data_IF_223612460610
#
_entry.id   IF_223612460610
#
_cell.length_a   1.000
_cell.length_b   1.000
_cell.length_c   1.000
_cell.angle_alpha   90.00
_cell.angle_beta   90.00
_cell.angle_gamma   90.00
#
_symmetry.space_group_name_H-M   'P 1'
#
loop_
_entity.id
_entity.type
_entity.pdbx_description
1 polymer ?
#
# COMPACT_ATOMS: atom_id res chain seq x y z
N UNK A 1 39.84 19.24 -4.63
CA UNK A 1 38.59 18.30 -5.35
C UNK A 1 37.21 18.48 -4.48
N UNK A 2 36.64 18.56 -5.51
CA UNK A 2 34.71 17.99 -5.43
C UNK A 2 34.64 16.75 -4.97
N UNK A 3 34.23 16.89 -3.69
CA UNK A 3 33.75 15.13 -2.78
C UNK A 3 32.79 15.27 -1.85
N UNK A 4 31.80 16.19 -1.80
CA UNK A 4 30.81 16.00 -1.12
C UNK A 4 29.68 16.58 -2.06
N UNK A 5 28.44 15.84 -1.43
CA UNK A 5 27.14 15.83 -1.75
C UNK A 5 26.53 16.46 -0.71
N UNK A 6 26.34 17.94 -1.16
CA UNK A 6 25.13 18.42 -0.43
C UNK A 6 24.03 18.53 -0.16
N UNK A 7 23.45 18.75 1.13
CA UNK A 7 21.25 18.56 0.94
C UNK A 7 21.18 19.42 1.19
N UNK A 8 20.74 20.52 0.63
CA UNK A 8 19.80 21.84 0.65
C UNK A 8 18.01 21.45 1.07
N UNK A 9 18.02 21.94 2.27
CA UNK A 9 15.93 21.81 2.59
C UNK A 9 15.88 22.42 2.79
N UNK A 10 14.25 22.86 3.77
CA UNK A 10 13.77 23.21 4.34
C UNK A 10 13.17 22.79 5.83
N UNK A 11 14.17 23.69 7.07
CA UNK A 11 14.33 23.51 8.22
C UNK A 11 12.81 23.63 9.03
N UNK A 12 12.03 23.20 9.60
CA UNK A 12 12.15 21.61 9.73
C UNK A 12 11.18 20.79 9.38
N UNK A 13 10.17 21.40 8.07
CA UNK A 13 9.41 20.55 7.36
C UNK A 13 10.21 19.03 6.67
N UNK A 14 11.21 19.65 5.83
CA UNK A 14 11.59 18.44 5.55
C UNK A 14 12.96 17.52 5.80
N UNK A 15 12.82 17.58 7.78
CA UNK A 15 14.23 17.13 8.02
C UNK A 15 14.39 15.13 8.10
N UNK A 16 12.83 15.03 7.99
CA UNK A 16 12.93 13.50 8.22
C UNK A 16 13.32 12.94 6.57
N UNK A 17 12.94 13.52 5.83
CA UNK A 17 13.39 13.21 4.35
C UNK A 17 14.84 13.16 4.09
N UNK A 18 15.13 14.48 4.54
CA UNK A 18 16.74 14.38 4.22
C UNK A 18 17.52 13.75 4.95
N UNK A 19 17.25 13.57 6.06
CA UNK A 19 17.86 12.61 6.95
C UNK A 19 18.14 11.15 6.63
N UNK A 20 16.85 10.53 6.21
CA UNK A 20 16.88 9.72 5.40
C UNK A 20 17.66 9.46 4.18
N UNK A 21 17.82 10.47 3.40
CA UNK A 21 18.08 10.69 2.17
C UNK A 21 20.04 10.59 2.19
N UNK A 22 20.19 11.69 3.46
CA UNK A 22 21.66 11.49 3.34
C UNK A 22 21.79 10.37 4.27
N UNK A 23 21.13 9.80 5.07
CA UNK A 23 21.77 8.28 5.37
C UNK A 23 22.03 7.15 4.58
N UNK A 24 20.91 7.50 3.84
CA UNK A 24 21.06 6.48 2.40
C UNK A 24 22.37 6.65 1.58
N UNK A 25 22.27 7.80 1.19
CA UNK A 25 23.44 8.20 0.58
C UNK A 25 25.06 7.63 1.09
N UNK A 26 25.16 7.96 2.47
CA UNK A 26 26.03 7.84 3.30
C UNK A 26 26.42 6.12 3.41
N UNK A 27 24.94 5.04 3.12
CA UNK A 27 25.22 4.18 3.02
C UNK A 27 25.95 3.24 1.59
N UNK A 28 25.80 4.77 0.91
CA UNK A 28 26.17 3.74 -0.33
C UNK A 28 28.04 4.32 -0.61
N UNK A 29 28.58 5.06 0.18
CA UNK A 29 29.92 5.30 0.43
C UNK A 29 29.96 6.80 0.00
N UNK A 30 29.13 7.55 -0.15
CA UNK A 30 29.46 8.83 -0.69
C UNK A 30 29.35 9.92 0.64
N UNK A 31 29.77 10.51 0.96
CA UNK A 31 30.59 11.71 1.67
C UNK A 31 29.22 12.73 1.32
N UNK A 32 28.68 13.04 2.80
CA UNK A 32 27.19 13.94 2.51
C UNK A 32 27.06 14.96 3.52
N UNK A 33 26.73 16.04 3.91
CA UNK A 33 26.80 17.13 4.25
C UNK A 33 25.10 17.48 4.17
N UNK A 34 24.84 17.59 5.40
CA UNK A 34 23.32 18.45 5.67
C UNK A 34 23.72 19.59 7.01
N UNK A 35 22.70 20.60 7.19
CA UNK A 35 22.31 21.19 8.84
C UNK A 35 22.18 19.89 9.94
N UNK A 36 21.30 19.12 9.52
CA UNK A 36 21.10 18.29 10.43
C UNK A 36 22.51 17.06 10.88
N UNK A 37 23.22 16.59 10.70
CA UNK A 37 24.40 15.58 10.30
C UNK A 37 25.35 16.84 10.96
N UNK A 38 25.69 17.56 11.41
CA UNK A 38 26.34 18.51 12.15
C UNK A 38 26.17 17.88 13.95
N UNK A 39 25.35 17.03 14.09
CA UNK A 39 24.99 16.25 15.24
C UNK A 39 25.98 14.99 15.21
N UNK A 40 26.54 14.48 14.15
CA UNK A 40 27.09 12.86 14.03
C UNK A 40 28.39 13.24 14.40
N UNK A 41 28.93 13.70 15.64
CA UNK A 41 30.19 13.91 16.57
C UNK A 41 31.05 13.11 15.40
N UNK A 42 32.32 13.94 15.40
CA UNK A 42 33.56 13.45 14.91
C UNK A 42 34.45 13.98 13.64
N UNK A 43 33.67 14.43 13.14
CA UNK A 43 34.93 15.34 12.07
C UNK A 43 34.25 16.57 11.42
N UNK A 44 34.93 17.61 11.92
CA UNK A 44 36.02 18.91 11.17
C UNK A 44 34.49 19.69 10.89
N UNK A 45 34.18 20.94 12.00
CA UNK A 45 33.40 21.73 11.30
C UNK A 45 33.88 22.40 10.51
N UNK A 46 32.40 22.42 9.71
CA UNK A 46 32.26 23.49 8.72
C UNK A 46 31.79 24.40 9.24
N UNK A 47 31.86 25.44 9.48
CA UNK A 47 31.46 26.73 9.39
C UNK A 47 30.40 27.71 9.10
N UNK A 48 30.71 27.18 7.75
CA UNK A 48 29.75 28.02 6.84
C UNK A 48 29.07 26.51 5.43
N UNK A 49 27.73 27.00 5.57
CA UNK A 49 27.18 26.48 4.40
C UNK A 49 27.65 26.41 2.94
N UNK A 50 28.09 28.20 2.62
CA UNK A 50 28.25 28.89 1.60
C UNK A 50 29.60 28.23 1.50
N UNK A 51 30.94 28.05 2.54
CA UNK A 51 32.13 27.35 2.57
C UNK A 51 32.25 26.14 1.70
N UNK A 52 31.05 24.98 1.91
CA UNK A 52 30.77 23.73 1.27
C UNK A 52 30.30 23.73 0.10
N UNK A 53 29.36 24.64 -0.19
CA UNK A 53 29.05 25.17 -1.74
C UNK A 53 29.89 25.44 -2.36
N UNK A 54 31.16 26.32 -2.24
CA UNK A 54 31.88 26.70 -3.00
C UNK A 54 33.24 26.26 -3.38
N UNK A 55 33.84 25.04 -2.16
CA UNK A 55 35.15 24.59 -2.47
C UNK A 55 34.79 23.06 -2.08
N UNK A 56 33.55 22.29 -1.95
CA UNK A 56 33.36 21.01 -1.49
C UNK A 56 32.52 20.50 -1.94
N UNK A 57 31.12 20.64 -2.37
CA UNK A 57 30.42 19.81 -2.80
C UNK A 57 30.57 19.65 -4.28
N UNK A 58 30.59 18.61 -4.80
CA UNK A 58 30.20 17.74 -5.71
C UNK A 58 28.81 18.27 -6.88
N UNK A 59 27.95 17.95 -5.62
CA UNK A 59 26.72 17.88 -6.25
C UNK A 59 26.29 18.73 -5.06
N UNK A 60 24.63 19.14 -5.78
CA UNK A 60 23.73 20.05 -4.64
C UNK A 60 22.54 18.73 -4.71
N UNK A 61 22.19 18.44 -4.05
CA UNK A 61 20.78 17.70 -3.89
C UNK A 61 19.67 18.58 -3.15
N UNK A 62 18.70 19.37 -4.00
CA UNK A 62 17.76 20.56 -3.25
C UNK A 62 16.74 19.37 -3.25
N UNK A 63 16.16 19.44 -2.15
CA UNK A 63 15.00 18.77 -1.69
C UNK A 63 14.09 19.46 -1.85
N UNK A 64 13.26 19.35 -2.92
CA UNK A 64 12.14 20.39 -4.01
C UNK A 64 11.02 19.86 -3.01
N UNK A 65 10.47 20.87 -2.20
CA UNK A 65 9.12 20.86 -1.36
C UNK A 65 8.28 22.50 -1.53
N UNK A 66 7.06 22.21 -0.90
CA UNK A 66 5.86 23.65 -0.67
C UNK A 66 6.75 24.63 0.04
N UNK A 67 8.03 23.98 1.14
CA UNK A 67 8.51 24.50 2.28
C UNK A 67 9.64 24.96 1.62
N UNK A 68 10.55 24.40 0.91
CA UNK A 68 11.84 24.77 0.72
C UNK A 68 11.73 25.60 -0.73
N UNK A 69 10.41 25.39 -1.19
CA UNK A 69 10.28 26.03 -2.64
C UNK A 69 9.78 27.85 -2.36
N UNK A 70 9.53 28.48 -0.61
CA UNK A 70 9.43 29.47 -0.80
C UNK A 70 9.95 29.86 0.62
N UNK A 71 10.61 29.47 1.33
CA UNK A 71 11.40 29.74 2.45
C UNK A 71 13.11 30.56 2.30
N UNK A 72 13.28 31.57 2.50
CA UNK A 72 14.26 32.17 2.37
C UNK A 72 15.80 30.96 2.28
N UNK A 73 16.00 30.42 3.49
CA UNK A 73 17.50 29.80 3.46
C UNK A 73 17.58 29.18 2.45
N UNK A 74 16.64 27.76 2.14
CA UNK A 74 17.05 27.11 0.90
C UNK A 74 17.37 28.00 -0.66
N UNK A 75 16.13 28.81 -0.49
CA UNK A 75 16.19 29.74 -2.15
C UNK A 75 17.85 30.51 -2.49
N UNK A 76 18.20 30.72 -1.16
CA UNK A 76 19.95 31.57 -1.14
C UNK A 76 20.73 30.72 -1.89
N UNK A 77 20.72 29.64 -0.93
CA UNK A 77 21.60 28.21 -1.10
C UNK A 77 21.71 28.20 -2.32
N UNK A 78 20.10 27.64 -3.08
CA UNK A 78 20.17 27.39 -5.02
C UNK A 78 20.28 28.21 -5.33
N UNK A 79 20.19 29.91 -5.20
CA UNK A 79 20.86 30.63 -6.26
C UNK A 79 22.52 30.46 -5.94
N UNK A 80 22.73 30.72 -4.82
CA UNK A 80 24.25 30.59 -4.69
C UNK A 80 25.04 29.35 -5.74
N UNK A 81 24.23 27.80 -5.37
CA UNK A 81 24.67 27.29 -5.99
C UNK A 81 24.55 27.25 -8.10
N UNK A 82 23.44 27.62 -7.89
CA UNK A 82 23.63 27.92 -9.24
C UNK A 82 24.18 28.65 -10.16
N UNK A 83 24.67 30.12 -9.36
CA UNK A 83 25.41 30.71 -9.93
C UNK A 83 26.80 30.48 -9.60
N UNK A 84 27.84 29.54 -8.82
CA UNK A 84 28.60 28.79 -9.03
C UNK A 84 28.64 28.06 -10.21
N UNK A 85 27.66 26.69 -10.41
CA UNK A 85 27.24 26.21 -11.60
C UNK A 85 28.22 27.08 -12.99
N UNK A 86 27.34 27.96 -13.21
CA UNK A 86 27.43 28.52 -14.08
C UNK A 86 28.98 29.43 -14.39
N UNK A 87 29.16 29.84 -13.17
CA UNK A 87 31.04 31.13 -13.15
C UNK A 87 32.18 29.64 -13.38
N UNK A 88 31.73 28.59 -13.06
CA UNK A 88 32.73 27.51 -12.87
C UNK A 88 32.81 26.47 -13.83
N UNK A 89 31.18 26.34 -14.75
CA UNK A 89 31.02 25.35 -15.66
C UNK A 89 30.60 23.91 -15.53
N UNK A 90 30.02 24.10 -13.89
CA UNK A 90 30.08 22.68 -13.85
C UNK A 90 28.35 22.02 -14.07
N UNK A 91 28.41 21.22 -14.94
CA UNK A 91 27.78 20.76 -15.31
C UNK A 91 26.52 19.75 -14.12
N UNK A 92 25.29 19.93 -14.59
CA UNK A 92 24.23 19.18 -13.48
C UNK A 92 24.93 19.07 -12.24
N UNK A 93 25.13 20.09 -11.51
CA UNK A 93 25.57 20.58 -10.09
C UNK A 93 24.27 20.71 -9.59
N UNK A 94 23.44 21.18 -9.54
CA UNK A 94 22.03 21.06 -8.78
C UNK A 94 21.26 20.01 -8.98
N UNK A 95 20.39 19.17 -8.49
CA UNK A 95 20.07 17.95 -8.58
C UNK A 95 18.84 18.04 -7.57
N UNK A 96 17.16 18.44 -7.94
CA UNK A 96 15.97 18.94 -7.23
C UNK A 96 15.66 17.30 -7.26
N UNK A 97 15.48 16.86 -6.10
CA UNK A 97 14.93 15.40 -5.43
C UNK A 97 13.51 16.50 -4.62
N UNK A 98 12.75 16.02 -6.00
CA UNK A 98 10.86 16.61 -5.47
C UNK A 98 10.02 15.51 -4.67
N UNK A 99 10.18 16.22 -3.61
CA UNK A 99 9.24 14.80 -2.23
C UNK A 99 8.16 15.20 -1.94
N UNK A 100 7.11 16.02 -2.49
CA UNK A 100 5.66 16.58 -2.47
C UNK A 100 5.22 16.30 -3.59
N UNK A 101 3.93 16.71 -3.60
CA UNK A 101 2.66 17.55 -4.61
C UNK A 101 2.86 18.78 -5.15
N UNK A 102 3.74 19.47 -5.04
CA UNK A 102 3.75 20.65 -5.42
C UNK A 102 4.13 20.74 -7.59
N UNK A 103 3.30 21.44 -7.73
CA UNK A 103 2.78 21.66 -9.05
C UNK A 103 3.95 22.30 -10.00
N UNK A 104 4.25 21.64 -11.03
CA UNK A 104 5.47 22.24 -11.37
C UNK A 104 5.47 23.60 -12.36
N UNK A 105 4.03 24.09 -12.39
CA UNK A 105 3.87 25.54 -12.47
C UNK A 105 4.19 26.60 -11.21
N UNK A 106 4.30 25.61 -10.16
CA UNK A 106 4.60 26.34 -9.01
C UNK A 106 6.13 26.61 -8.41
N UNK A 107 6.50 25.74 -9.09
CA UNK A 107 8.16 25.85 -8.92
C UNK A 107 8.79 27.03 -8.95
N UNK A 108 10.28 27.26 -8.15
CA UNK A 108 10.72 28.60 -8.14
C UNK A 108 11.38 28.52 -9.84
N UNK A 109 11.70 29.67 -10.65
CA UNK A 109 11.99 29.72 -11.85
C UNK A 109 13.05 29.52 -12.11
N UNK A 110 14.10 29.12 -11.11
CA UNK A 110 15.58 28.47 -11.07
C UNK A 110 15.09 27.24 -11.12
N UNK A 111 14.49 26.40 -11.07
CA UNK A 111 14.32 25.05 -11.21
C UNK A 111 13.35 25.03 -12.52
N UNK A 112 13.21 25.33 -12.80
CA UNK A 112 11.90 25.24 -14.20
C UNK A 112 12.54 24.68 -15.27
N UNK A 113 13.72 24.51 -15.59
CA UNK A 113 14.50 24.02 -16.64
C UNK A 113 15.75 22.78 -16.11
N UNK A 114 15.26 22.93 -15.37
CA UNK A 114 16.09 21.41 -14.26
C UNK A 114 15.35 20.10 -14.51
N UNK A 115 15.53 19.27 -14.78
CA UNK A 115 14.75 17.79 -14.63
C UNK A 115 14.56 17.72 -12.94
N UNK A 116 13.45 17.23 -12.35
CA UNK A 116 13.29 16.65 -10.93
C UNK A 116 13.46 15.62 -10.95
N UNK A 117 13.77 14.96 -9.81
CA UNK A 117 14.07 13.20 -9.92
C UNK A 117 12.78 12.96 -8.18
N UNK A 118 11.81 12.20 -8.99
CA UNK A 118 10.55 12.02 -8.15
C UNK A 118 10.44 11.25 -7.34
N UNK A 119 10.57 11.66 -5.71
CA UNK A 119 10.56 10.75 -4.99
C UNK A 119 9.39 10.84 -4.04
N UNK A 120 8.25 11.72 -4.16
CA UNK A 120 6.95 11.76 -3.77
C UNK A 120 6.21 10.36 -4.06
N UNK A 121 6.55 9.71 -4.93
CA UNK A 121 5.59 9.10 -5.13
C UNK A 121 6.44 7.56 -4.08
N UNK A 122 7.63 7.44 -4.60
CA UNK A 122 8.51 6.29 -3.90
C UNK A 122 10.14 6.90 -3.34
N UNK A 123 10.25 6.99 -2.16
CA UNK A 123 11.05 7.25 -1.58
C UNK A 123 12.29 6.67 -2.17
N UNK A 124 12.06 5.32 -2.06
CA UNK A 124 13.05 4.14 -3.06
C UNK A 124 13.23 4.12 -4.13
N UNK A 125 12.21 4.70 -5.01
CA UNK A 125 12.32 4.29 -6.74
C UNK A 125 13.26 6.35 -7.00
N UNK A 126 12.84 6.96 -6.44
CA UNK A 126 13.52 8.01 -6.29
C UNK A 126 15.26 8.29 -5.80
N UNK A 127 15.73 7.43 -4.79
CA UNK A 127 16.73 7.12 -4.70
C UNK A 127 17.10 6.57 -5.63
N UNK A 128 17.02 5.19 -6.24
CA UNK A 128 17.98 4.28 -7.23
C UNK A 128 17.92 5.32 -8.41
N UNK A 129 17.15 5.70 -8.84
CA UNK A 129 17.20 7.13 -10.03
C UNK A 129 18.37 7.79 -9.44
N UNK A 130 18.46 8.49 -8.34
CA UNK A 130 19.97 9.60 -8.01
C UNK A 130 20.83 8.69 -7.86
N UNK A 131 21.08 7.62 -7.35
CA UNK A 131 22.47 6.77 -7.31
C UNK A 131 22.54 6.21 -8.74
N UNK A 132 21.48 6.25 -9.69
CA UNK A 132 22.23 6.08 -11.06
C UNK A 132 22.83 7.53 -11.52
N UNK A 133 22.57 8.54 -11.52
CA UNK A 133 22.55 9.79 -11.54
C UNK A 133 24.20 10.14 -10.92
N UNK A 134 24.40 10.09 -9.52
CA UNK A 134 25.40 10.53 -8.90
C UNK A 134 26.29 9.50 -9.65
N UNK A 135 26.31 8.24 -10.17
CA UNK A 135 26.94 7.24 -10.71
C UNK A 135 28.12 7.78 -12.20
N UNK A 136 26.84 8.03 -12.81
CA UNK A 136 27.13 8.77 -14.24
C UNK A 136 27.76 9.65 -13.74
N UNK A 137 27.67 10.59 -13.19
CA UNK A 137 28.48 11.87 -13.48
C UNK A 137 29.66 11.61 -12.27
N UNK A 138 30.21 10.56 -11.89
CA UNK A 138 31.45 9.81 -11.55
C UNK A 138 31.83 10.77 -9.95
N UNK A 139 30.70 10.55 -9.21
CA UNK A 139 30.88 11.18 -7.88
C UNK A 139 31.42 10.26 -6.92
N UNK A 140 32.30 10.75 -6.31
CA UNK A 140 33.37 10.08 -5.55
C UNK A 140 33.16 9.39 -4.70
N UNK A 141 33.02 8.27 -4.15
CA UNK A 141 33.02 7.26 -2.82
C UNK A 141 34.15 7.14 -2.14
N UNK A 142 33.62 7.49 -0.54
CA UNK A 142 34.85 7.32 0.54
C UNK A 142 34.91 5.74 0.55
N UNK A 143 36.15 4.96 0.53
CA UNK A 143 36.21 3.34 0.37
C UNK A 143 36.15 3.24 2.48
N UNK A 144 36.66 4.13 2.73
CA UNK A 144 36.27 3.62 4.54
C UNK A 144 35.25 4.54 5.23
N UNK A 145 33.79 4.70 4.44
CA UNK A 145 32.75 4.80 5.24
C UNK A 145 32.46 3.92 6.62
N UNK A 146 32.46 3.85 7.58
CA UNK A 146 31.66 3.30 8.72
C UNK A 146 30.07 3.34 8.75
N UNK A 147 29.75 2.54 7.84
CA UNK A 147 28.21 2.60 8.17
C UNK A 147 27.41 1.70 9.02
N UNK A 148 27.99 1.30 10.15
CA UNK A 148 27.78 0.46 11.57
C UNK A 148 27.12 2.05 12.22
N UNK A 149 28.64 3.14 12.10
CA UNK A 149 28.44 4.03 13.31
C UNK A 149 27.07 4.87 12.69
N UNK A 150 26.40 5.31 11.64
CA UNK A 150 25.57 5.96 10.63
C UNK A 150 24.30 5.30 11.32
N UNK A 151 24.00 4.05 10.80
CA UNK A 151 23.05 3.12 11.60
C UNK A 151 22.97 3.09 12.70
N UNK A 152 23.70 3.17 13.60
CA UNK A 152 23.16 3.18 14.95
C UNK A 152 22.84 4.23 15.86
N UNK A 153 23.87 5.32 15.12
CA UNK A 153 23.31 7.07 14.99
C UNK A 153 21.60 7.37 14.90
N UNK A 154 21.31 6.56 13.93
CA UNK A 154 20.26 6.93 12.74
C UNK A 154 19.19 6.04 13.72
N UNK A 155 19.15 4.33 14.28
CA UNK A 155 18.69 4.32 15.16
C UNK A 155 18.11 4.57 16.45
N UNK A 156 19.30 5.58 16.88
CA UNK A 156 19.33 6.01 18.69
C UNK A 156 18.04 7.07 18.32
N UNK A 157 17.93 7.74 17.11
CA UNK A 157 17.91 9.10 17.15
C UNK A 157 15.93 8.51 16.61
N UNK A 158 16.02 7.75 15.65
CA UNK A 158 14.36 7.16 15.68
C UNK A 158 13.71 6.26 16.69
N UNK A 159 14.70 5.37 17.81
CA UNK A 159 14.07 4.96 18.37
C UNK A 159 13.78 5.78 19.54
N UNK A 160 14.28 6.92 19.99
CA UNK A 160 13.96 7.70 21.05
C UNK A 160 12.40 8.50 20.43
N UNK A 161 12.27 9.19 19.18
CA UNK A 161 11.53 9.64 18.46
C UNK A 161 10.20 8.68 18.39
N UNK A 162 10.52 7.75 18.37
CA UNK A 162 9.11 6.51 17.53
C UNK A 162 8.92 5.22 18.23
N UNK A 163 9.32 5.35 19.93
CA UNK A 163 8.76 4.17 20.68
C UNK A 163 9.54 3.36 20.36
N UNK A 164 10.42 2.81 19.66
CA UNK A 164 11.17 1.65 19.18
C UNK A 164 11.98 0.77 20.43
N UNK A 165 11.90 -0.03 21.01
CA UNK A 165 12.64 -0.80 22.05
C UNK A 165 13.92 -2.00 21.39
N UNK A 166 14.40 -1.80 21.97
CA UNK A 166 15.75 -3.18 21.75
C UNK A 166 15.43 -4.80 21.77
N UNK A 167 14.04 -4.98 21.96
CA UNK A 167 13.74 -6.40 22.24
C UNK A 167 12.81 -6.87 20.69
N UNK A 168 13.20 -8.11 20.44
CA UNK A 168 12.84 -9.10 19.33
C UNK A 168 11.03 -9.11 19.54
N UNK A 169 10.86 -8.83 18.22
CA UNK A 169 9.47 -9.09 18.04
C UNK A 169 8.57 -9.75 16.99
N UNK A 170 7.91 -10.73 17.07
CA UNK A 170 7.39 -11.35 15.82
C UNK A 170 6.13 -10.36 15.34
N UNK A 171 6.51 -9.98 14.33
CA UNK A 171 5.42 -9.15 13.65
C UNK A 171 4.81 -10.02 12.25
N UNK A 172 3.31 -9.86 12.58
CA UNK A 172 2.02 -10.43 11.88
C UNK A 172 1.99 -9.91 10.21
N UNK A 173 2.41 -10.42 9.54
CA UNK A 173 1.79 -9.82 8.19
C UNK A 173 0.47 -10.07 7.64
N UNK A 174 -0.27 -9.37 6.70
CA UNK A 174 -1.59 -10.23 6.24
C UNK A 174 -1.47 -10.95 4.89
N UNK A 175 0.03 -11.56 4.66
CA UNK A 175 0.09 -12.51 3.84
C UNK A 175 -0.06 -14.01 3.98
N UNK A 176 -1.20 -14.38 3.54
CA UNK A 176 -1.16 -16.01 3.53
C UNK A 176 -0.44 -17.04 2.15
N UNK A 177 0.00 -17.98 2.61
CA UNK A 177 0.81 -18.85 1.33
C UNK A 177 -0.38 -19.50 0.75
N UNK A 178 0.00 -19.90 -0.21
CA UNK A 178 -1.26 -20.85 -1.39
C UNK A 178 -0.63 -22.16 -0.97
N UNK A 179 -1.06 -22.76 -0.84
CA UNK A 179 -0.94 -24.32 -0.55
C UNK A 179 -1.67 -25.03 -1.44
N UNK A 180 -1.15 -26.63 -2.09
CA UNK A 180 -1.86 -27.07 -2.81
C UNK A 180 -2.23 -26.68 -4.34
N UNK A 181 -1.77 -25.38 -4.80
CA UNK A 181 -2.24 -25.12 -6.42
C UNK A 181 -1.76 -26.29 -7.26
N UNK A 182 -2.92 -26.58 -8.22
CA UNK A 182 -3.29 -27.36 -9.38
C UNK A 182 -1.87 -27.79 -10.21
N UNK A 183 -0.99 -28.71 -10.43
CA UNK A 183 0.39 -28.50 -11.41
C UNK A 183 -0.12 -28.35 -12.65
N UNK A 184 -1.68 -28.95 -13.08
CA UNK A 184 -1.82 -28.52 -14.53
C UNK A 184 -3.04 -27.08 -14.62
N UNK A 185 -3.11 -26.65 -15.93
CA UNK A 185 -3.62 -25.82 -16.33
C UNK A 185 -4.40 -26.81 -17.73
N UNK A 186 -5.18 -26.16 -17.75
CA UNK A 186 -5.99 -26.28 -19.17
C UNK A 186 -6.38 -24.84 -20.31
N UNK A 187 -5.85 -25.41 -21.52
CA UNK A 187 -6.02 -24.21 -22.73
C UNK A 187 -7.07 -24.67 -23.26
N UNK A 188 -8.50 -24.08 -23.27
CA UNK A 188 -9.63 -25.36 -24.21
C UNK A 188 -10.17 -23.92 -25.43
N UNK A 189 -9.28 -24.28 -26.79
CA UNK A 189 -10.07 -23.92 -28.01
C UNK A 189 -11.64 -23.74 -28.14
N UNK A 190 -12.10 -23.21 -27.72
CA UNK A 190 -13.82 -22.94 -27.68
C UNK A 190 -14.32 -22.24 -29.84
N UNK A 191 -15.45 -23.14 -30.19
CA UNK A 191 -15.34 -22.45 -31.42
C UNK A 191 -16.98 -22.73 -31.41
N UNK A 192 -17.69 -21.76 -32.32
CA UNK A 192 -19.28 -21.71 -32.56
C UNK A 192 -19.48 -22.65 -33.99
N UNK A 193 -20.71 -23.14 -33.51
CA UNK A 193 -21.38 -23.83 -34.70
C UNK A 193 -21.68 -22.69 -36.09
N UNK A 194 -22.43 -21.62 -35.36
CA UNK A 194 -22.89 -20.49 -36.58
C UNK A 194 -22.71 -19.08 -35.88
N UNK A 195 -21.87 -18.38 -36.87
CA UNK A 195 -21.76 -16.80 -36.35
C UNK A 195 -23.06 -16.11 -36.08
N UNK A 196 -22.95 -15.23 -35.03
CA UNK A 196 -24.46 -14.19 -34.72
C UNK A 196 -25.51 -14.64 -33.80
N UNK A 197 -24.69 -15.80 -33.29
CA UNK A 197 -25.51 -16.04 -31.98
C UNK A 197 -25.10 -15.80 -30.33
N UNK A 198 -25.89 -15.46 -29.74
CA UNK A 198 -25.22 -14.90 -28.46
C UNK A 198 -23.72 -15.29 -27.35
N UNK A 199 -23.35 -14.16 -27.08
CA UNK A 199 -22.16 -14.33 -26.74
C UNK A 199 -21.96 -15.58 -25.48
N UNK A 200 -21.18 -16.02 -25.18
CA UNK A 200 -20.74 -17.30 -24.34
C UNK A 200 -20.48 -16.46 -23.05
N UNK A 201 -21.27 -16.28 -22.19
CA UNK A 201 -21.03 -15.90 -20.77
C UNK A 201 -20.11 -16.88 -19.92
N UNK A 202 -19.14 -16.29 -19.61
CA UNK A 202 -18.21 -17.02 -18.80
C UNK A 202 -17.74 -17.17 -17.69
N UNK A 203 -18.59 -15.76 -16.85
CA UNK A 203 -19.40 -15.95 -15.53
C UNK A 203 -20.51 -17.10 -15.49
N UNK A 204 -21.21 -17.33 -16.33
CA UNK A 204 -22.43 -18.72 -16.73
C UNK A 204 -20.96 -20.00 -15.70
N UNK A 205 -20.32 -19.82 -16.12
CA UNK A 205 -19.37 -21.39 -16.12
C UNK A 205 -19.27 -21.42 -14.26
N UNK A 206 -19.41 -22.66 -13.72
CA UNK A 206 -19.25 -23.57 -12.33
C UNK A 206 -18.18 -23.05 -11.83
N UNK A 207 -16.84 -22.94 -12.74
CA UNK A 207 -15.84 -22.97 -12.28
C UNK A 207 -14.76 -21.93 -12.68
N UNK A 208 -13.56 -21.03 -12.33
CA UNK A 208 -12.96 -20.05 -13.05
C UNK A 208 -12.59 -20.59 -14.32
N UNK A 209 -12.77 -19.32 -15.01
CA UNK A 209 -12.11 -19.14 -16.52
C UNK A 209 -11.66 -17.82 -17.19
N UNK A 210 -10.65 -17.68 -17.71
CA UNK A 210 -10.21 -16.48 -18.32
C UNK A 210 -9.43 -16.67 -19.76
N UNK A 211 -10.38 -15.59 -20.50
CA UNK A 211 -10.16 -15.87 -21.77
C UNK A 211 -8.88 -14.84 -22.03
N UNK A 212 -7.56 -16.14 -23.28
CA UNK A 212 -6.28 -16.07 -23.57
C UNK A 212 -6.86 -14.94 -24.87
N UNK A 213 -7.41 -15.55 -25.73
CA UNK A 213 -8.11 -14.75 -26.37
C UNK A 213 -9.28 -14.83 -26.82
N UNK A 214 -10.11 -14.53 -28.26
CA UNK A 214 -11.20 -14.33 -28.28
C UNK A 214 -11.74 -16.06 -28.62
N UNK A 215 -11.17 -16.58 -28.56
CA UNK A 215 -11.44 -18.30 -28.72
C UNK A 215 -10.82 -19.45 -27.44
N UNK A 216 -9.89 -18.93 -27.02
CA UNK A 216 -9.03 -19.61 -25.92
C UNK A 216 -9.39 -19.21 -24.72
N UNK A 217 -10.24 -20.27 -23.73
CA UNK A 217 -10.21 -19.81 -22.57
C UNK A 217 -9.37 -20.66 -21.84
N UNK A 218 -8.61 -20.03 -20.80
CA UNK A 218 -7.53 -20.67 -19.58
C UNK A 218 -8.59 -21.55 -18.38
N UNK A 219 -8.45 -22.40 -17.82
CA UNK A 219 -9.05 -23.03 -16.67
C UNK A 219 -7.92 -24.10 -15.76
N UNK A 220 -8.70 -24.32 -14.63
CA UNK A 220 -8.20 -25.73 -13.92
C UNK A 220 -8.99 -26.71 -14.22
N UNK A 221 -10.28 -26.71 -14.97
CA UNK A 221 -10.86 -27.64 -15.33
C UNK A 221 -10.72 -28.18 -16.66
N UNK A 222 -10.91 -29.80 -16.95
CA UNK A 222 -11.22 -30.28 -18.13
C UNK A 222 -12.00 -30.22 -18.60
N UNK A 223 -11.79 -30.52 -20.31
CA UNK A 223 -13.03 -30.42 -21.39
C UNK A 223 -14.23 -30.86 -20.82
N UNK A 224 -14.65 -32.25 -20.39
CA UNK A 224 -15.67 -32.69 -19.72
C UNK A 224 -15.86 -32.20 -18.46
N UNK A 225 -15.59 -31.83 -17.77
CA UNK A 225 -16.23 -30.65 -16.21
C UNK A 225 -17.09 -29.35 -16.89
N UNK A 226 -16.66 -28.84 -17.73
CA UNK A 226 -18.03 -28.04 -17.87
C UNK A 226 -18.43 -28.20 -19.32
N UNK A 227 -18.03 -28.57 -20.68
CA UNK A 227 -18.83 -28.71 -21.40
C UNK A 227 -20.21 -28.71 -21.79
N UNK A 228 -21.12 -29.31 -20.34
CA UNK A 228 -22.67 -29.17 -20.27
C UNK A 228 -23.15 -27.70 -20.12
N UNK A 229 -22.38 -27.01 -19.40
CA UNK A 229 -22.45 -25.46 -19.15
C UNK A 229 -22.17 -25.07 -20.64
N UNK A 230 -21.97 -25.37 -21.65
CA UNK A 230 -21.46 -24.54 -22.80
C UNK A 230 -22.99 -24.29 -23.42
N UNK A 231 -23.00 -22.91 -24.37
CA UNK A 231 -24.26 -23.02 -24.72
C UNK A 231 -24.31 -23.83 -26.34
N UNK A 232 -25.54 -24.55 -26.54
CA UNK A 232 -25.50 -25.27 -27.41
C UNK A 232 -25.30 -25.49 -28.74
N UNK A 233 -24.46 -23.95 -29.40
CA UNK A 233 -23.84 -23.57 -30.25
C UNK A 233 -22.00 -23.48 -29.87
N UNK A 234 -21.96 -23.93 -28.88
CA UNK A 234 -20.45 -23.86 -28.63
C UNK A 234 -19.69 -24.84 -28.02
N UNK A 235 -18.84 -25.53 -28.48
CA UNK A 235 -18.40 -26.67 -28.22
C UNK A 235 -16.10 -26.23 -28.56
N UNK A 236 -15.32 -27.54 -27.93
CA UNK A 236 -14.79 -27.47 -27.42
C UNK A 236 -13.86 -28.12 -28.97
N UNK A 237 -13.09 -27.43 -29.20
CA UNK A 237 -12.26 -28.12 -30.70
C UNK A 237 -11.23 -28.61 -30.32
N UNK A 238 -10.33 -28.39 -29.25
CA UNK A 238 -9.02 -28.60 -28.87
C UNK A 238 -8.92 -28.27 -27.55
N UNK A 239 -8.23 -29.33 -26.66
CA UNK A 239 -7.54 -29.00 -25.39
C UNK A 239 -6.03 -29.11 -25.59
N UNK A 240 -5.70 -28.18 -24.65
CA UNK A 240 -4.13 -28.42 -24.34
C UNK A 240 -3.94 -28.42 -22.97
N UNK A 241 -2.94 -28.91 -22.61
CA UNK A 241 -2.50 -29.18 -21.02
C UNK A 241 -1.14 -28.48 -20.93
N UNK A 242 -1.15 -27.67 -20.27
CA UNK A 242 -0.07 -26.68 -19.52
C UNK A 242 0.41 -27.24 -18.23
N UNK A 243 1.77 -27.41 -17.75
CA UNK A 243 2.30 -27.08 -16.43
C UNK A 243 2.28 -26.05 -15.73
N UNK A 244 1.16 -26.08 -14.19
CA UNK A 244 1.33 -24.57 -13.74
C UNK A 244 2.50 -23.83 -13.39
N UNK A 245 3.54 -24.91 -13.66
CA UNK A 245 5.28 -24.00 -13.25
C UNK A 245 5.63 -23.44 -14.23
N UNK A 246 5.59 -24.06 -15.55
CA UNK A 246 5.55 -23.58 -16.64
C UNK A 246 5.34 -22.56 -17.56
N UNK A 247 3.91 -22.42 -17.35
CA UNK A 247 3.04 -21.14 -17.38
C UNK A 247 3.31 -20.22 -16.30
N UNK A 248 3.93 -20.17 -14.97
CA UNK A 248 4.26 -19.07 -14.36
C UNK A 248 5.79 -19.06 -14.79
N UNK A 249 6.63 -19.79 -15.47
CA UNK A 249 7.76 -19.50 -15.94
C UNK A 249 8.08 -18.98 -16.96
N UNK A 250 6.98 -18.40 -17.45
CA UNK A 250 6.72 -18.02 -18.99
C UNK A 250 7.22 -18.47 -20.28
N UNK A 251 6.95 -19.74 -19.87
CA UNK A 251 8.05 -21.10 -20.94
C UNK A 251 7.34 -20.92 -22.48
N UNK A 252 5.80 -20.80 -22.23
CA UNK A 252 4.63 -20.87 -22.92
C UNK A 252 4.44 -20.51 -23.83
N UNK A 253 5.17 -19.61 -24.42
CA UNK A 253 4.82 -18.21 -25.19
C UNK A 253 4.14 -16.98 -24.51
N UNK A 254 3.28 -16.96 -23.24
CA UNK A 254 2.90 -16.06 -22.51
C UNK A 254 3.44 -15.65 -21.65
N UNK A 255 4.18 -14.45 -22.12
CA UNK A 255 4.76 -13.67 -21.36
C UNK A 255 3.81 -13.05 -19.75
N UNK A 256 2.84 -13.07 -20.21
CA UNK A 256 1.67 -12.87 -18.88
C UNK A 256 1.43 -13.90 -18.14
N UNK A 257 1.77 -14.93 -18.09
CA UNK A 257 1.30 -15.85 -17.21
C UNK A 257 1.08 -16.10 -15.74
N UNK A 258 1.87 -15.37 -15.25
CA UNK A 258 1.85 -14.80 -13.47
C UNK A 258 0.21 -13.82 -13.65
N UNK A 259 0.01 -13.01 -14.47
CA UNK A 259 -1.53 -12.36 -14.28
C UNK A 259 -2.42 -13.21 -14.95
N UNK A 260 -2.49 -14.01 -15.66
CA UNK A 260 -3.87 -15.07 -16.09
C UNK A 260 -3.70 -15.75 -14.69
N UNK A 261 -2.86 -16.54 -14.05
CA UNK A 261 -3.01 -17.22 -12.75
C UNK A 261 -3.76 -16.57 -11.60
N UNK A 262 -3.20 -15.42 -11.76
CA UNK A 262 -3.70 -14.45 -10.27
C UNK A 262 -5.15 -13.91 -10.46
N UNK A 263 -5.23 -14.02 -11.78
CA UNK A 263 -6.59 -13.68 -12.17
C UNK A 263 -7.68 -14.99 -12.36
N UNK A 264 -7.52 -16.28 -12.06
CA UNK A 264 -8.37 -17.49 -12.09
C UNK A 264 -8.25 -17.80 -10.86
N UNK A 265 -7.53 -17.48 -9.40
CA UNK A 265 -6.86 -17.21 -8.38
C UNK A 265 -7.80 -16.36 -7.40
N UNK A 266 -7.91 -15.05 -7.81
CA UNK A 266 -8.98 -13.65 -7.67
C UNK A 266 -10.82 -14.28 -8.14
N UNK A 267 -11.01 -15.12 -9.42
CA UNK A 267 -12.23 -15.50 -9.51
C UNK A 267 -12.65 -16.27 -8.44
N UNK A 268 -11.88 -17.34 -8.12
CA UNK A 268 -12.02 -18.63 -7.35
C UNK A 268 -12.27 -17.86 -5.73
N UNK A 269 -11.61 -16.73 -5.27
CA UNK A 269 -11.89 -16.21 -4.43
C UNK A 269 -13.42 -15.80 -4.16
N UNK A 270 -13.38 -14.69 -5.08
CA UNK A 270 -14.32 -13.86 -5.20
C UNK A 270 -15.67 -14.86 -5.48
N UNK A 271 -15.85 -16.08 -6.20
CA UNK A 271 -17.07 -16.93 -6.36
C UNK A 271 -16.93 -17.55 -4.44
N UNK A 272 -16.00 -17.73 -3.78
CA UNK A 272 -16.10 -18.31 -2.74
C UNK A 272 -16.62 -17.30 -1.36
N UNK A 273 -15.95 -16.37 -1.17
CA UNK A 273 -16.78 -15.09 -0.88
C UNK A 273 -18.39 -14.68 -1.21
N UNK A 274 -18.77 -14.63 -2.19
CA UNK A 274 -19.87 -14.20 -2.43
C UNK A 274 -21.10 -15.07 -2.50
N UNK A 275 -20.38 -16.22 -1.84
CA UNK A 275 -21.46 -17.32 -1.53
C UNK A 275 -21.80 -17.21 -0.38
N UNK A 276 -20.86 -16.59 0.50
CA UNK A 276 -21.18 -16.61 2.12
C UNK A 276 -21.56 -15.03 2.43
N UNK A 277 -20.88 -14.04 1.59
CA UNK A 277 -20.81 -12.55 2.12
C UNK A 277 -21.75 -11.67 1.14
N UNK A 278 -22.29 -10.83 1.28
CA UNK A 278 -22.58 -9.86 0.49
C UNK A 278 -21.02 -8.77 -0.19
N UNK A 279 -21.32 -8.32 -1.35
CA UNK A 279 -20.14 -7.63 -1.45
C UNK A 279 -20.27 -6.34 -1.95
N UNK A 280 -19.08 -5.43 -1.62
CA UNK A 280 -18.81 -3.99 -1.65
C UNK A 280 -18.07 -3.68 -2.64
N UNK A 281 -18.41 -3.06 -3.77
CA UNK A 281 -17.25 -2.96 -5.09
C UNK A 281 -16.21 -1.25 -4.23
N UNK A 282 -15.04 -1.34 -4.49
CA UNK A 282 -14.30 -0.66 -3.83
C UNK A 282 -13.81 0.37 -5.48
N UNK A 283 -12.99 1.75 -5.01
CA UNK A 283 -12.82 2.80 -5.84
C UNK A 283 -12.34 2.28 -7.32
N UNK A 284 -10.97 0.83 -6.78
CA UNK A 284 -10.14 0.28 -7.96
C UNK A 284 -11.02 -0.31 -8.48
N UNK A 285 -12.22 -0.84 -8.35
CA UNK A 285 -13.48 -1.41 -9.19
C UNK A 285 -12.75 -3.52 -8.96
N UNK A 286 -12.64 -3.24 -7.70
CA UNK A 286 -11.98 -4.74 -7.03
C UNK A 286 -13.66 -5.05 -5.65
N UNK A 287 -13.70 -6.12 -5.21
CA UNK A 287 -14.62 -6.70 -4.29
C UNK A 287 -14.26 -6.67 -3.35
N UNK A 288 -14.71 -5.92 -2.10
CA UNK A 288 -14.96 -6.47 -0.51
C UNK A 288 -16.21 -6.85 -0.34
N UNK A 289 -15.62 -8.18 0.95
CA UNK A 289 -16.90 -8.85 1.46
C UNK A 289 -16.75 -8.71 2.63
N UNK A 290 -18.33 -8.04 3.08
CA UNK A 290 -18.87 -7.55 4.25
C UNK A 290 -19.49 -8.55 4.98
N UNK A 291 -19.68 -8.35 6.57
CA UNK A 291 -20.43 -8.72 7.74
C UNK A 291 -22.03 -7.80 7.63
N UNK A 292 -23.04 -8.51 7.25
CA UNK A 292 -24.41 -8.35 7.83
C UNK A 292 -24.51 -7.89 9.67
N UNK A 293 -25.16 -7.21 10.25
CA UNK A 293 -25.58 -7.25 10.90
C UNK A 293 -26.34 -8.50 11.64
N UNK A 294 -26.58 -9.42 12.69
CA UNK A 294 -27.35 -10.51 12.49
C UNK A 294 -27.61 -11.61 12.38
N UNK A 295 -26.35 -11.86 11.36
CA UNK A 295 -25.57 -13.40 10.54
C UNK A 295 -25.12 -13.66 11.63
N UNK A 296 -24.41 -13.38 12.21
CA UNK A 296 -23.88 -14.34 13.23
C UNK A 296 -24.00 -14.45 14.78
N UNK A 297 -23.80 -14.84 15.45
CA UNK A 297 -23.94 -14.71 16.84
C UNK A 297 -23.19 -13.44 17.66
N UNK A 298 -24.05 -12.75 18.02
CA UNK A 298 -23.19 -11.40 18.36
C UNK A 298 -22.61 -10.94 17.74
N UNK A 299 -22.49 -11.26 16.42
CA UNK A 299 -21.84 -9.95 15.76
C UNK A 299 -20.40 -10.33 15.86
N UNK A 300 -19.87 -11.62 16.30
CA UNK A 300 -18.82 -11.91 16.40
C UNK A 300 -18.51 -13.39 15.94
N UNK A 301 -16.70 -13.37 15.84
CA UNK A 301 -16.71 -14.29 15.27
C UNK A 301 -14.92 -15.04 16.16
N UNK A 302 -15.26 -16.25 16.68
CA UNK A 302 -14.31 -16.80 17.16
C UNK A 302 -13.01 -17.30 16.48
N UNK A 303 -11.46 -16.98 16.95
CA UNK A 303 -10.42 -17.56 16.40
C UNK A 303 -9.25 -18.26 17.27
N UNK A 304 -8.37 -18.65 16.37
CA UNK A 304 -7.07 -18.99 17.24
C UNK A 304 -5.80 -18.62 16.55
N UNK A 305 -4.92 -18.05 17.43
CA UNK A 305 -3.86 -17.20 16.94
C UNK A 305 -2.59 -17.81 16.31
N UNK A 306 -2.07 -17.51 15.48
CA UNK A 306 -0.50 -18.43 15.97
C UNK A 306 0.32 -18.56 16.68
N UNK A 307 -0.14 -18.19 17.91
CA UNK A 307 0.04 -18.47 19.40
C UNK A 307 -0.91 -20.11 19.93
N UNK A 308 -1.56 -20.47 19.48
CA UNK A 308 -2.79 -21.08 20.04
C UNK A 308 -3.77 -20.65 20.57
N UNK A 309 -3.67 -19.41 21.07
CA UNK A 309 -4.37 -18.77 21.72
C UNK A 309 -5.66 -18.38 21.27
N UNK A 310 -7.29 -18.73 21.92
CA UNK A 310 -7.83 -18.55 21.44
C UNK A 310 -8.81 -17.19 21.95
N UNK A 311 -9.48 -16.50 20.65
CA UNK A 311 -9.86 -14.84 20.72
C UNK A 311 -11.12 -14.90 20.14
N UNK A 312 -11.72 -13.82 20.30
CA UNK A 312 -13.12 -13.49 19.14
C UNK A 312 -12.81 -12.02 18.96
N UNK A 313 -13.89 -11.55 17.85
CA UNK A 313 -13.90 -10.32 17.97
C UNK A 313 -15.14 -9.76 16.72
N UNK A 314 -15.54 -8.63 17.17
CA UNK A 314 -16.90 -7.92 16.70
C UNK A 314 -16.39 -7.90 15.14
N UNK A 315 -17.25 -8.59 14.36
CA UNK A 315 -17.03 -7.81 12.89
C UNK A 315 -18.48 -6.91 12.43
N UNK A 316 -18.94 -6.63 13.15
CA UNK A 316 -19.86 -5.30 13.16
C UNK A 316 -20.54 -5.07 14.63
N UNK A 317 -20.47 -3.55 14.77
CA UNK A 317 -21.27 -2.98 15.78
C UNK A 317 -21.55 -1.96 15.42
N UNK A 318 -21.58 -0.97 16.56
CA UNK A 318 -22.63 0.19 16.34
C UNK A 318 -21.48 1.48 16.93
N UNK A 319 -21.80 2.58 17.11
CA UNK A 319 -21.95 3.92 17.67
C UNK A 319 -23.18 4.76 17.38
N UNK A 320 -23.68 5.13 18.64
CA UNK A 320 -24.76 6.40 18.76
C UNK A 320 -24.30 7.42 18.70
N UNK A 321 -24.76 7.69 17.60
CA UNK A 321 -24.64 9.14 17.18
C UNK A 321 -25.02 10.76 17.76
N UNK A 322 -25.47 11.61 17.63
CA UNK A 322 -26.33 12.82 18.26
C UNK A 322 -27.75 12.53 17.88
N UNK A 323 -28.74 12.98 18.49
CA UNK A 323 -29.58 13.05 18.40
C UNK A 323 -30.26 11.20 18.16
N UNK A 324 -29.60 10.51 18.71
CA UNK A 324 -29.81 8.82 19.20
C UNK A 324 -29.72 8.09 17.85
N UNK A 325 -29.73 8.43 16.75
CA UNK A 325 -29.04 7.66 15.54
C UNK A 325 -27.88 6.68 15.60
N UNK A 326 -28.48 6.01 15.34
CA UNK A 326 -27.30 4.80 15.21
C UNK A 326 -26.74 4.45 13.64
N UNK A 327 -25.18 4.46 14.00
CA UNK A 327 -24.09 4.13 12.86
C UNK A 327 -23.29 2.92 13.25
N UNK A 328 -24.04 2.16 12.21
CA UNK A 328 -23.02 1.13 12.71
C UNK A 328 -22.13 0.83 11.17
N UNK A 329 -20.86 0.05 11.75
CA UNK A 329 -19.56 -0.37 11.14
C UNK A 329 -19.78 -1.84 11.23
N UNK A 330 -18.87 -2.29 9.76
CA UNK A 330 -18.86 -3.78 8.87
C UNK A 330 -17.41 -3.98 9.09
N UNK A 331 -16.56 -4.59 9.39
CA UNK A 331 -15.98 -5.16 8.88
C UNK A 331 -15.93 -5.79 7.61
N UNK A 332 -14.94 -5.61 6.87
CA UNK A 332 -14.73 -6.30 5.20
C UNK A 332 -13.66 -6.55 4.78
N UNK A 333 -13.28 -7.67 4.01
CA UNK A 333 -11.96 -7.82 3.58
C UNK A 333 -12.12 -8.24 1.92
N UNK A 334 -10.85 -8.21 1.63
CA UNK A 334 -10.60 -8.51 -0.04
C UNK A 334 -9.15 -9.58 -0.55
N UNK A 335 -9.40 -10.00 -1.13
CA UNK A 335 -7.91 -10.62 -1.32
C UNK A 335 -7.38 -10.22 -2.49
N UNK A 336 -6.34 -10.25 -2.64
CA UNK A 336 -5.26 -10.15 -3.92
C UNK A 336 -4.13 -11.24 -3.45
N UNK A 337 -3.79 -11.91 -4.58
CA UNK A 337 -3.31 -12.99 -5.79
C UNK A 337 -1.59 -11.95 -5.60
N UNK A 338 -0.63 -12.77 -5.20
CA UNK A 338 0.73 -12.43 -5.60
C UNK A 338 1.45 -13.63 -5.67
N UNK A 339 1.86 -13.21 -7.32
CA UNK A 339 2.67 -14.31 -7.85
C UNK A 339 4.12 -14.82 -7.81
N UNK A 340 4.71 -13.62 -7.44
CA UNK A 340 6.09 -13.52 -7.47
C UNK A 340 6.30 -13.21 -5.55
N UNK A 341 7.74 -13.06 -5.27
CA UNK A 341 8.91 -14.77 -5.37
C UNK A 341 7.92 -15.59 -5.28
N UNK A 342 6.90 -15.78 -4.34
CA UNK A 342 5.95 -16.86 -4.06
C UNK A 342 4.68 -16.77 -4.38
N UNK A 343 3.89 -17.64 -4.32
CA UNK A 343 2.33 -17.61 -4.54
C UNK A 343 1.50 -17.37 -3.16
N UNK A 344 1.25 -15.91 -2.83
CA UNK A 344 0.55 -15.77 -2.12
C UNK A 344 -0.95 -15.00 -2.20
N UNK A 345 -1.30 -14.95 -1.06
CA UNK A 345 -2.74 -14.30 -0.82
C UNK A 345 -2.87 -13.09 0.30
N UNK A 346 -3.04 -11.79 -0.09
CA UNK A 346 -2.63 -10.67 0.40
C UNK A 346 -4.12 -10.35 0.77
N UNK A 347 -4.55 -10.40 2.44
CA UNK A 347 -5.83 -10.38 2.63
C UNK A 347 -5.89 -8.67 3.28
N UNK A 348 -6.75 -8.12 2.62
CA UNK A 348 -6.56 -6.33 3.12
C UNK A 348 -8.49 -6.35 3.54
N UNK A 349 -8.32 -5.57 4.73
CA UNK A 349 -9.36 -5.66 6.06
C UNK A 349 -9.82 -4.22 5.31
N UNK A 350 -11.01 -3.65 5.64
CA UNK A 350 -11.81 -2.80 5.27
C UNK A 350 -12.40 -2.52 5.97
N UNK A 351 -13.30 -1.08 6.51
CA UNK A 351 -14.34 -1.17 7.19
C UNK A 351 -15.55 -0.23 6.19
N UNK A 352 -16.60 -0.78 6.81
CA UNK A 352 -17.66 -0.11 5.77
C UNK A 352 -18.93 0.48 6.71
N UNK A 353 -20.07 1.22 6.28
CA UNK A 353 -20.98 1.79 6.99
C UNK A 353 -22.25 1.77 6.74
N UNK A 354 -23.15 1.77 8.02
CA UNK A 354 -24.68 1.79 7.44
C UNK A 354 -25.74 2.58 8.80
N UNK A 355 -26.86 2.90 8.13
CA UNK A 355 -27.72 3.12 9.23
C UNK A 355 -28.49 2.41 9.44
N UNK A 356 -28.47 1.13 9.04
CA UNK A 356 -29.55 -0.16 9.65
C UNK A 356 -28.94 -1.25 10.27
N UNK A 357 -27.46 -1.48 9.75
CA UNK A 357 -26.58 -2.58 10.39
C UNK A 357 -26.66 -3.43 8.88
N UNK A 358 -27.47 -3.15 7.67
CA UNK A 358 -27.69 -4.42 6.68
C UNK A 358 -27.28 -3.72 5.29
N UNK A 359 -27.59 -2.47 5.06
CA UNK A 359 -27.35 -1.69 3.61
C UNK A 359 -26.34 -0.76 3.80
N UNK A 360 -25.25 -0.89 3.22
CA UNK A 360 -24.28 0.43 3.21
C UNK A 360 -24.45 1.77 2.43
N UNK A 361 -23.63 2.30 3.30
CA UNK A 361 -23.82 3.88 2.50
C UNK A 361 -23.01 4.10 0.99
N UNK A 362 -24.09 4.40 0.45
CA UNK A 362 -23.24 4.76 -1.35
C UNK A 362 -22.61 5.76 -1.19
N UNK A 363 -22.46 7.08 -0.53
CA UNK A 363 -21.76 8.31 -0.66
C UNK A 363 -20.11 7.21 -0.57
N UNK A 364 -19.10 7.80 -0.77
CA UNK A 364 -18.06 7.57 -0.67
C UNK A 364 -17.00 8.46 0.56
N UNK A 365 -17.50 9.90 0.34
CA UNK A 365 -16.98 10.94 1.50
C UNK A 365 -16.85 10.43 2.49
N UNK A 366 -18.71 10.66 3.17
CA UNK A 366 -18.89 10.23 4.60
C UNK A 366 -18.53 9.18 4.88
N UNK A 367 -17.94 7.95 4.29
CA UNK A 367 -17.73 6.75 4.21
C UNK A 367 -16.22 6.81 5.14
N UNK A 368 -15.56 7.49 4.14
CA UNK A 368 -14.32 7.51 4.37
C UNK A 368 -13.58 8.60 5.71
N UNK A 369 -14.85 9.92 5.82
CA UNK A 369 -14.82 10.60 7.47
C UNK A 369 -15.08 9.20 8.68
N UNK A 370 -15.86 8.62 8.18
CA UNK A 370 -16.49 7.14 9.34
C UNK A 370 -15.49 6.72 9.55
N UNK A 371 -14.57 5.97 8.55
CA UNK A 371 -13.59 5.56 8.69
C UNK A 371 -12.68 5.59 9.71
N UNK A 372 -12.35 7.43 9.48
CA UNK A 372 -10.76 7.65 10.14
C UNK A 372 -11.52 7.73 11.64
N UNK A 373 -12.49 8.15 12.07
CA UNK A 373 -12.97 8.61 13.28
C UNK A 373 -12.90 7.34 13.76
N UNK A 374 -13.44 5.92 13.24
CA UNK A 374 -14.02 4.53 14.02
C UNK A 374 -12.65 4.15 13.84
N UNK A 375 -11.34 4.02 12.93
CA UNK A 375 -10.37 3.71 13.05
C UNK A 375 -9.37 4.15 14.00
N UNK A 376 -9.63 5.10 14.37
CA UNK A 376 -8.10 5.66 14.54
C UNK A 376 -7.15 4.95 15.84
N UNK A 377 -8.33 4.91 16.99
CA UNK A 377 -8.18 3.66 17.99
C UNK A 377 -7.70 2.40 17.88
N UNK A 378 -8.16 1.72 16.18
CA UNK A 378 -7.93 0.41 16.02
C UNK A 378 -6.01 0.16 15.73
N UNK A 379 -5.27 -0.81 16.73
CA UNK A 379 -4.42 -0.49 16.57
C UNK A 379 -3.67 -2.12 15.93
N UNK A 380 -2.54 -2.33 15.83
CA UNK A 380 -1.96 -4.14 15.03
C UNK A 380 -2.74 -4.72 15.12
N UNK A 381 -3.28 -5.20 16.61
CA UNK A 381 -4.01 -6.09 17.36
C UNK A 381 -5.33 -6.76 17.00
N UNK A 382 -5.98 -4.98 17.10
CA UNK A 382 -7.89 -5.10 16.36
C UNK A 382 -7.79 -5.45 15.05
N UNK A 383 -6.65 -4.73 13.75
CA UNK A 383 -6.94 -5.05 12.69
C UNK A 383 -6.33 -6.68 12.56
N UNK A 384 -5.16 -7.22 12.98
CA UNK A 384 -5.12 -8.70 12.97
C UNK A 384 -6.16 -9.62 13.75
N UNK A 385 -6.54 -8.87 14.87
CA UNK A 385 -7.38 -10.22 14.86
C UNK A 385 -8.59 -10.45 14.35
N UNK A 386 -8.82 -9.00 13.90
CA UNK A 386 -10.40 -9.18 12.90
C UNK A 386 -9.74 -9.99 11.29
N UNK A 387 -8.72 -10.02 10.93
CA UNK A 387 -8.41 -10.49 9.93
C UNK A 387 -8.56 -12.40 10.21
N UNK A 388 -7.51 -12.72 11.41
CA UNK A 388 -7.91 -13.93 12.04
C UNK A 388 -9.56 -14.54 11.82
N UNK A 389 -10.19 -13.73 12.40
CA UNK A 389 -11.56 -13.95 12.42
C UNK A 389 -12.18 -14.29 11.10
N UNK A 390 -11.52 -13.19 10.02
CA UNK A 390 -12.08 -13.63 8.90
C UNK A 390 -11.78 -14.41 8.26
N UNK A 391 -11.00 -15.76 8.11
CA UNK A 391 -10.00 -16.44 7.92
C UNK A 391 -10.75 -17.69 8.68
N UNK A 392 -10.93 -17.16 9.87
CA UNK A 392 -11.78 -18.38 10.79
C UNK A 392 -13.10 -19.22 10.40
N UNK A 393 -13.59 -17.69 9.91
CA UNK A 393 -14.90 -18.00 9.17
C UNK A 393 -15.11 -18.84 7.42
N UNK A 394 -13.90 -17.94 7.28
CA UNK A 394 -13.86 -18.80 5.44
C UNK A 394 -13.39 -20.23 5.72
N UNK A 395 -12.31 -21.09 6.30
CA UNK A 395 -12.21 -22.33 7.09
C UNK A 395 -13.17 -22.59 7.70
N UNK A 396 -14.18 -22.79 8.45
CA UNK A 396 -15.05 -23.16 9.06
C UNK A 396 -14.87 -24.28 10.18
N UNK A 397 -15.37 -25.47 9.84
CA UNK A 397 -14.79 -26.21 10.63
C UNK A 397 -13.71 -27.40 10.26
N UNK A 398 -14.02 -27.40 9.30
CA UNK A 398 -12.60 -28.27 8.01
C UNK A 398 -11.60 -27.72 8.41
N UNK A 399 -11.10 -26.68 8.95
CA UNK A 399 -9.98 -26.01 9.36
C UNK A 399 -8.98 -25.71 8.09
N UNK A 400 -9.50 -25.82 6.97
CA UNK A 400 -8.75 -25.35 5.66
C UNK A 400 -9.51 -24.82 4.99
N UNK A 401 -9.22 -23.48 4.65
CA UNK A 401 -9.62 -22.62 3.24
C UNK A 401 -9.52 -23.06 1.83
N UNK A 402 -10.49 -23.90 1.47
CA UNK A 402 -10.86 -24.38 0.40
C UNK A 402 -11.32 -23.32 -1.32
N UNK A 403 -10.66 -22.95 -2.02
CA UNK A 403 -10.94 -22.16 -3.25
C UNK A 403 -11.09 -23.32 -4.38
N UNK A 404 -12.26 -23.48 -4.63
CA UNK A 404 -12.64 -24.67 -6.13
C UNK A 404 -12.02 -23.66 -7.15
N UNK A 405 -11.23 -24.53 -7.96
CA UNK A 405 -10.63 -24.08 -9.49
C UNK A 405 -11.07 -24.74 -10.24
N UNK A 406 -11.64 -26.03 -10.57
CA UNK A 406 -12.58 -27.03 -10.86
C UNK A 406 -13.32 -27.81 -10.35
N UNK A 407 -13.48 -29.39 -10.97
CA UNK A 407 -14.34 -29.91 -10.53
C UNK A 407 -13.50 -30.98 -9.48
N UNK A 408 -12.08 -31.15 -9.65
CA UNK A 408 -11.32 -31.55 -8.72
C UNK A 408 -10.11 -31.05 -8.19
N UNK A 409 -10.18 -29.67 -9.00
CA UNK A 409 -9.33 -28.77 -8.18
C UNK A 409 -9.41 -27.47 -7.72
N UNK A 410 -8.43 -27.19 -6.91
CA UNK A 410 -8.73 -26.15 -6.04
C UNK A 410 -7.75 -25.95 -5.41
N UNK A 411 -6.78 -24.63 -4.72
CA UNK A 411 -5.84 -24.11 -3.96
C UNK A 411 -6.39 -24.02 -2.68
N UNK A 412 -5.62 -24.02 -1.68
CA UNK A 412 -6.15 -23.36 -0.74
C UNK A 412 -5.15 -22.63 0.25
N UNK A 413 -5.52 -21.83 1.43
CA UNK A 413 -4.60 -20.95 1.93
C UNK A 413 -3.82 -21.18 3.02
N UNK A 414 -3.02 -20.69 3.76
CA UNK A 414 -2.61 -21.16 5.00
C UNK A 414 -3.78 -20.60 6.07
N UNK A 415 -3.81 -21.33 6.93
CA UNK A 415 -4.68 -20.68 8.66
C UNK A 415 -3.98 -19.57 9.04
N UNK A 416 -2.53 -19.53 9.10
CA UNK A 416 -1.94 -18.25 9.45
C UNK A 416 -1.05 -17.59 8.71
N UNK A 417 -0.53 -16.38 8.61
CA UNK A 417 -0.44 -15.38 8.05
C UNK A 417 1.48 -14.93 8.05
N UNK A 418 2.07 -15.13 7.15
CA UNK A 418 3.29 -15.39 7.27
C UNK A 418 3.72 -14.14 8.41
N UNK A 419 4.66 -14.59 9.18
CA UNK A 419 5.27 -13.79 10.43
C UNK A 419 6.95 -13.81 10.04
N UNK A 420 7.49 -12.58 10.51
CA UNK A 420 8.55 -12.22 10.64
C UNK A 420 9.49 -12.16 12.21
N UNK A 421 10.52 -12.31 11.77
CA UNK A 421 11.34 -11.92 13.40
C UNK A 421 11.72 -10.23 12.95
N UNK A 422 11.60 -9.45 14.24
CA UNK A 422 11.72 -8.15 14.12
C UNK A 422 12.94 -7.94 15.03
N UNK A 423 14.05 -7.33 15.12
CA UNK A 423 15.03 -7.46 16.08
C UNK A 423 14.64 -6.44 17.04
N UNK A 424 13.78 -5.96 16.70
CA UNK A 424 13.48 -4.51 17.22
C UNK A 424 11.78 -4.56 17.52
N UNK A 425 11.08 -4.02 18.74
CA UNK A 425 9.82 -3.69 18.89
C UNK A 425 9.15 -2.35 18.53
N UNK A 426 7.81 -2.61 18.24
CA UNK A 426 7.30 -1.23 17.82
C UNK A 426 6.18 -0.68 19.19
N UNK A 427 6.21 0.72 20.23
CA UNK A 427 5.12 0.91 20.89
C UNK A 427 4.57 1.56 20.35
N UNK A 428 2.89 1.01 20.24
CA UNK A 428 1.69 1.50 19.77
C UNK A 428 1.37 2.53 20.87
N UNK A 429 1.22 3.75 20.24
CA UNK A 429 0.74 4.76 20.78
C UNK A 429 -0.10 5.12 22.37
N UNK A 430 -0.74 3.91 21.89
CA UNK A 430 -1.53 4.07 23.35
C UNK A 430 -0.83 3.27 24.37
N UNK A 431 0.25 2.56 24.05
CA UNK A 431 1.39 2.05 25.40
C UNK A 431 2.38 3.07 26.22
N UNK A 432 2.44 4.38 24.93
CA UNK A 432 3.54 5.03 25.08
C UNK A 432 2.84 5.86 26.89
N UNK A 433 1.80 6.17 26.39
CA UNK A 433 0.95 6.77 27.72
C UNK A 433 0.85 6.23 29.10
N UNK A 434 1.10 4.97 29.00
CA UNK A 434 0.89 4.36 29.96
C UNK A 434 2.25 4.37 31.35
N UNK A 435 3.19 4.51 30.24
CA UNK A 435 4.94 4.93 31.38
C UNK A 435 4.92 5.98 31.94
N UNK A 436 4.73 6.92 31.56
CA UNK A 436 4.34 8.25 32.21
C UNK A 436 3.56 8.60 32.91
N UNK A 437 3.45 8.88 34.24
CA UNK A 437 2.32 9.71 35.48
C UNK A 437 2.07 10.89 34.68
N UNK A 438 1.46 10.77 33.64
CA UNK A 438 0.63 12.01 32.48
C UNK A 438 -0.31 12.73 33.71
N UNK A 439 -0.43 13.12 34.43
CA UNK A 439 -1.66 13.73 34.33
C UNK A 439 -2.26 14.04 33.46
N UNK A 440 -4.06 13.93 33.84
CA UNK A 440 -5.33 13.82 33.15
C UNK A 440 -5.25 15.15 31.87
N UNK A 441 -4.43 15.19 31.31
CA UNK A 441 -4.63 15.94 29.56
C UNK A 441 -6.11 14.98 28.90
N UNK A 442 -7.06 15.27 29.25
CA UNK A 442 -8.23 14.83 28.66
C UNK A 442 -8.21 15.81 27.25
N UNK A 443 -7.65 15.72 26.26
CA UNK A 443 -7.71 16.51 25.22
C UNK A 443 -9.12 15.75 24.33
N UNK A 444 -9.85 16.60 24.80
CA UNK A 444 -11.19 16.58 24.37
C UNK A 444 -11.09 17.15 23.34
N UNK A 445 -10.39 17.19 21.91
CA UNK A 445 -11.12 17.77 20.89
C UNK A 445 -13.05 17.92 20.97
N UNK A 446 -12.78 19.02 20.85
CA UNK A 446 -14.51 19.15 20.92
C UNK A 446 -15.20 18.47 19.54
N UNK A 447 -15.67 17.20 19.56
CA UNK A 447 -16.71 16.86 18.42
C UNK A 447 -17.48 17.34 17.56
N UNK A 448 -16.73 18.81 16.42
CA UNK A 448 -16.88 18.95 15.41
C UNK A 448 -17.84 18.51 14.59
N UNK A 449 -18.48 17.19 14.44
CA UNK A 449 -19.47 16.78 14.53
C UNK A 449 -20.94 18.21 13.89
N UNK A 450 -20.31 19.37 13.31
CA UNK A 450 -21.40 20.33 13.04
C UNK A 450 -21.59 19.68 11.71
N UNK A 451 -22.90 19.21 11.77
CA UNK A 451 -24.02 19.21 11.22
C UNK A 451 -23.93 20.70 9.88
N UNK A 452 -23.56 20.32 8.86
CA UNK A 452 -23.88 21.27 8.15
C UNK A 452 -25.43 20.43 7.59
N UNK A 453 -25.89 21.39 8.65
CA UNK A 453 -27.47 21.32 7.65
C UNK A 453 -27.88 21.64 6.67
N UNK A 454 -28.41 20.72 5.63
CA UNK A 454 -28.69 21.18 4.58
C UNK A 454 -29.60 22.31 4.27
N UNK A 455 -28.86 23.18 3.72
CA UNK A 455 -29.26 24.63 3.76
C UNK A 455 -30.40 24.37 2.75
N UNK A 456 -32.18 24.01 2.50
CA UNK A 456 -32.76 24.65 1.40
C UNK A 456 -32.33 25.98 0.86
N UNK A 457 -31.91 25.99 -0.38
CA UNK A 457 -32.19 27.56 -1.12
C UNK A 457 -33.32 27.78 -1.41
N UNK A 458 -34.05 28.51 -0.87
CA UNK A 458 -35.37 28.87 -0.78
C UNK A 458 -35.12 29.85 -2.11
N UNK A 459 -35.09 29.79 -3.41
CA UNK A 459 -35.38 30.64 -4.09
C UNK A 459 -36.71 31.83 -3.94
N UNK A 460 -36.48 32.84 -3.67
CA UNK A 460 -37.21 34.28 -4.06
C UNK A 460 -37.70 33.94 -4.94
N UNK A 461 -38.83 33.79 -6.05
CA UNK A 461 -39.26 34.22 -6.49
C UNK A 461 -39.99 35.92 -5.92
N UNK A 462 -39.13 36.60 -7.11
CA UNK A 462 -39.59 38.17 -6.97
C UNK A 462 -40.42 38.65 -8.04
N UNK A 463 -41.59 39.09 -7.28
CA UNK A 463 -42.57 39.80 -8.35
C UNK A 463 -42.50 41.23 -9.06
N UNK A 464 -42.49 41.16 -9.95
CA UNK A 464 -42.28 41.95 -10.88
C UNK A 464 -43.44 42.83 -11.19
N UNK A 465 -43.61 44.17 -10.44
CA UNK A 465 -45.20 45.06 -10.95
C UNK A 465 -44.49 45.75 -11.78
N UNK A 466 -45.36 46.19 -12.89
CA UNK A 466 -45.63 46.31 -14.29
C UNK A 466 -45.02 47.23 -15.05
#
# INVERSE_FOLDING_TARGET
MRDTILLSHANPEDNEFTLWLALQLANEGFRVWCDLTKLLGGEIFWDDIEGVIRYRAAKVVYVLSRASNSKDGPLRELQLAQSLARREKLSDFVIPAHIDGLPHSEVTIELTRVNSIEFGKSWGAGLATLLHKLEIDAVPRVPAFNRAAVNDWWRSQFDAAHGIRKEPETVISNWFKVEHLPAVLYEHRITREKPGLVDFDIDSLPFPGVWLNDLSLLTFSKADDFTTYLAPNFFIKQSRTISTDDFMAGKDALAEGPRYLAQLLRLAWDRVLASKLPSYQTADGRFSYFFKKGVLPDDKISFVDANGKKGHRGVVGYKTMLGGRLRYWHYAFSGKPIMRPETLFLVKGHVLFSDDGLNLWTNKEPMAKARRNQCKNWWNDEWRDRMYAAIAYLAGSDGSVLFPLGADAGFSISKEPISFESPVSYLEPGEIVKDEDLTDYEFEEPDTDVDEASGEIQNPEGDVPE
#
